data_IF_308302215714
#
_entry.id   IF_308302215714
#
_cell.length_a   1.000
_cell.length_b   1.000
_cell.length_c   1.000
_cell.angle_alpha   90.00
_cell.angle_beta   90.00
_cell.angle_gamma   90.00
#
_symmetry.space_group_name_H-M   'P 1'
#
loop_
_entity.id
_entity.type
_entity.pdbx_description
1 polymer ?
#
# COMPACT_ATOMS: atom_id res chain seq x y z
N UNK A 1 7.18 6.48 17.39
CA UNK A 1 7.04 8.24 17.76
C UNK A 1 5.88 8.59 17.26
N UNK A 2 4.98 9.36 17.51
CA UNK A 2 4.02 10.27 16.66
C UNK A 2 4.55 11.16 15.84
N UNK A 3 4.24 11.68 14.32
CA UNK A 3 4.25 12.54 13.83
C UNK A 3 2.91 13.01 13.06
N UNK A 4 2.83 14.63 13.75
CA UNK A 4 2.10 15.44 13.28
C UNK A 4 1.63 15.53 11.66
N UNK A 5 0.66 15.55 11.04
CA UNK A 5 0.37 16.28 9.64
C UNK A 5 0.54 17.35 9.86
N UNK A 6 -0.15 18.31 9.04
CA UNK A 6 -0.65 19.68 8.68
C UNK A 6 -1.96 19.89 9.12
N UNK A 7 -2.60 19.12 9.24
CA UNK A 7 -4.04 19.59 9.84
C UNK A 7 -3.86 18.75 11.45
N UNK A 8 -3.12 18.72 12.14
CA UNK A 8 -2.34 18.55 13.50
C UNK A 8 -2.75 16.82 13.55
N UNK A 9 -3.46 15.98 12.53
CA UNK A 9 -3.17 14.62 13.06
C UNK A 9 -2.16 13.60 13.31
N UNK A 10 -2.00 13.19 14.16
CA UNK A 10 -1.04 12.21 14.42
C UNK A 10 -1.04 11.07 14.05
N UNK A 11 0.24 10.55 13.21
CA UNK A 11 -0.01 9.25 12.61
C UNK A 11 1.84 8.84 13.37
N UNK A 12 1.25 7.12 13.57
CA UNK A 12 2.15 6.54 14.61
C UNK A 12 3.43 6.16 13.77
N UNK A 13 4.70 6.39 13.63
CA UNK A 13 5.70 5.69 13.02
C UNK A 13 6.83 5.12 13.95
N UNK A 14 6.88 3.54 13.34
CA UNK A 14 8.17 3.00 14.14
C UNK A 14 9.32 3.58 13.06
N UNK A 15 10.28 3.96 14.08
CA UNK A 15 11.82 4.12 13.66
C UNK A 15 12.98 3.19 14.20
N UNK A 16 13.64 2.60 13.00
CA UNK A 16 14.86 1.69 13.50
C UNK A 16 15.90 2.58 12.75
N UNK A 17 17.07 2.53 13.77
CA UNK A 17 17.93 3.41 13.19
C UNK A 17 19.39 2.19 13.38
N UNK A 18 20.36 2.04 12.59
CA UNK A 18 21.77 1.66 12.71
C UNK A 18 22.41 2.00 14.09
N UNK A 19 23.09 0.97 14.62
CA UNK A 19 23.21 0.99 15.89
C UNK A 19 24.42 1.83 15.87
N UNK A 20 25.39 1.78 14.88
CA UNK A 20 26.32 2.82 14.75
C UNK A 20 26.32 4.46 13.92
N UNK A 21 25.39 4.34 13.34
CA UNK A 21 24.75 5.94 12.90
C UNK A 21 25.60 7.31 13.87
N UNK A 22 26.50 7.89 12.93
CA UNK A 22 26.94 9.17 13.50
C UNK A 22 26.91 9.96 12.81
N UNK A 23 27.72 11.55 13.30
CA UNK A 23 27.60 12.00 12.32
C UNK A 23 28.57 12.21 11.13
N UNK A 24 29.75 11.43 11.30
CA UNK A 24 30.57 10.77 10.16
C UNK A 24 30.25 9.58 9.64
N UNK A 25 29.28 8.87 10.05
CA UNK A 25 28.25 7.86 9.18
C UNK A 25 26.79 8.21 9.30
N UNK A 26 26.29 8.68 7.91
CA UNK A 26 24.85 9.20 7.97
C UNK A 26 24.06 7.94 6.72
N UNK A 27 22.78 7.71 7.15
CA UNK A 27 22.16 6.48 6.52
C UNK A 27 20.98 6.80 5.85
N UNK A 28 21.17 6.58 4.39
CA UNK A 28 19.12 7.02 4.07
C UNK A 28 18.14 6.60 4.85
N UNK A 29 17.04 6.83 4.51
CA UNK A 29 15.43 6.22 5.31
C UNK A 29 15.07 5.42 3.91
N UNK A 30 14.85 4.48 4.61
CA UNK A 30 14.13 3.60 3.88
C UNK A 30 12.65 3.66 4.26
N UNK A 31 11.25 4.06 4.12
CA UNK A 31 10.03 4.18 4.68
C UNK A 31 8.80 3.41 3.73
N UNK A 32 8.30 2.57 4.56
CA UNK A 32 6.98 1.85 4.21
C UNK A 32 5.55 2.80 4.78
N UNK A 33 4.55 3.32 4.33
CA UNK A 33 3.32 3.49 4.90
C UNK A 33 2.66 1.89 4.64
N UNK A 34 1.88 1.70 5.27
CA UNK A 34 0.72 0.46 5.59
C UNK A 34 -1.01 0.98 6.50
N UNK A 35 -1.75 0.27 5.63
CA UNK A 35 -2.86 0.12 6.26
C UNK A 35 -3.29 -1.03 7.36
N UNK A 36 -1.78 -2.00 6.98
CA UNK A 36 -2.23 -3.57 7.31
C UNK A 36 -1.37 -3.34 9.13
N UNK A 37 -1.29 -2.63 9.77
CA UNK A 37 -0.20 -2.66 11.02
C UNK A 37 1.01 -2.91 10.93
N UNK A 38 2.02 -1.49 11.27
CA UNK A 38 3.43 -1.33 11.53
C UNK A 38 3.95 -2.31 12.90
N UNK A 39 3.05 -3.31 14.05
CA UNK A 39 3.23 -4.13 14.67
C UNK A 39 4.74 -4.83 14.60
N UNK A 40 5.26 -5.10 15.77
CA UNK A 40 4.97 -5.04 17.23
C UNK A 40 4.95 -3.60 17.79
N UNK A 41 3.76 -3.20 18.48
CA UNK A 41 3.86 -1.61 19.30
C UNK A 41 4.58 -1.85 20.29
N UNK A 42 4.99 -1.03 20.97
CA UNK A 42 5.53 -1.39 22.51
C UNK A 42 7.34 -0.54 21.96
N UNK A 43 7.67 -0.14 23.13
CA UNK A 43 9.26 0.32 23.05
C UNK A 43 10.03 -0.57 23.32
N UNK A 44 10.00 -1.89 23.59
CA UNK A 44 10.62 -2.70 23.87
C UNK A 44 9.87 -4.05 22.77
N UNK A 45 9.40 -3.79 21.95
CA UNK A 45 8.84 -4.84 21.38
C UNK A 45 9.54 -4.32 19.27
N UNK A 46 9.97 -5.37 18.88
CA UNK A 46 11.06 -5.02 17.69
C UNK A 46 10.39 -6.17 17.14
N UNK A 47 10.66 -5.62 15.34
CA UNK A 47 10.28 -6.33 14.19
C UNK A 47 11.66 -7.28 14.37
N UNK A 48 11.13 -8.46 14.02
CA UNK A 48 12.05 -9.74 13.79
C UNK A 48 13.40 -9.43 12.39
N UNK A 49 12.92 -8.68 11.60
CA UNK A 49 13.69 -8.26 10.34
C UNK A 49 13.34 -7.17 9.86
N UNK A 50 14.14 -6.36 8.91
CA UNK A 50 13.76 -5.14 8.60
C UNK A 50 14.14 -4.68 7.01
N UNK A 51 13.28 -3.78 6.64
CA UNK A 51 13.06 -3.79 5.33
C UNK A 51 12.50 -4.83 4.13
N UNK A 52 12.63 -4.54 2.64
CA UNK A 52 12.07 -6.00 1.95
C UNK A 52 13.12 -6.95 1.90
N UNK A 53 14.29 -7.05 2.21
CA UNK A 53 15.14 -8.16 1.87
C UNK A 53 16.07 -7.80 3.32
N UNK A 54 17.76 -9.14 3.45
CA UNK A 54 18.51 -8.75 4.17
C UNK A 54 19.59 -8.03 4.12
N UNK A 55 19.59 -7.74 2.42
CA UNK A 55 21.02 -7.19 1.42
C UNK A 55 20.64 -5.77 2.39
N UNK A 56 19.10 -5.19 1.77
CA UNK A 56 18.99 -3.54 2.13
C UNK A 56 19.38 -3.85 3.67
N UNK A 57 19.12 -4.29 4.66
CA UNK A 57 19.24 -4.30 5.95
C UNK A 57 20.69 -4.63 6.65
N UNK A 58 21.75 -5.58 5.38
CA UNK A 58 23.58 -5.40 5.72
C UNK A 58 23.52 -3.53 5.60
N UNK A 59 23.00 -3.45 4.15
CA UNK A 59 23.64 -1.99 3.54
C UNK A 59 23.24 -0.88 5.29
N UNK A 60 22.32 -1.12 6.10
CA UNK A 60 22.00 -0.30 7.00
C UNK A 60 21.25 0.96 6.52
N UNK A 61 19.99 0.74 6.36
CA UNK A 61 19.11 2.02 6.33
C UNK A 61 18.49 2.08 7.72
N UNK A 62 17.84 3.86 7.67
CA UNK A 62 16.97 3.85 9.05
C UNK A 62 15.32 2.97 8.34
N UNK A 63 15.44 2.74 8.64
CA UNK A 63 13.98 1.80 8.46
C UNK A 63 12.31 2.48 9.01
N UNK A 64 11.82 2.97 8.37
CA UNK A 64 10.67 3.68 8.48
C UNK A 64 9.53 2.81 8.63
N UNK A 65 8.73 2.98 9.38
CA UNK A 65 7.26 1.89 9.00
C UNK A 65 5.97 2.83 9.43
N UNK A 66 5.17 3.25 8.81
CA UNK A 66 4.25 4.25 9.32
C UNK A 66 2.60 3.38 8.98
N UNK A 67 1.96 3.19 10.61
CA UNK A 67 0.48 3.16 10.44
C UNK A 67 -0.33 4.90 9.80
N UNK A 68 -1.02 4.09 8.37
CA UNK A 68 -1.87 5.58 7.42
C UNK A 68 -3.03 6.22 8.75
N UNK A 69 -3.14 6.72 8.25
CA UNK A 69 -4.21 7.84 9.18
C UNK A 69 -5.65 6.87 9.33
N UNK A 70 -6.27 6.98 10.45
CA UNK A 70 -6.99 6.26 11.29
C UNK A 70 -7.10 4.83 11.22
N UNK A 71 -6.13 4.84 11.32
CA UNK A 71 -5.69 2.71 10.93
C UNK A 71 -4.53 2.55 12.59
N UNK A 72 -4.95 1.03 13.07
CA UNK A 72 -3.85 0.81 14.71
C UNK A 72 -3.96 2.01 15.33
N UNK A 73 -2.30 2.27 15.69
CA UNK A 73 -1.83 3.44 16.36
C UNK A 73 -1.61 4.91 15.62
N UNK A 74 -2.30 4.91 14.74
CA UNK A 74 -2.72 6.46 13.93
C UNK A 74 -3.80 7.08 14.00
N UNK A 75 -4.00 8.35 14.27
CA UNK A 75 -5.17 9.30 14.68
C UNK A 75 -6.08 9.75 13.77
N UNK A 76 -7.06 9.85 13.24
CA UNK A 76 -8.06 10.41 12.14
C UNK A 76 -8.89 9.45 11.74
N UNK A 77 -9.51 9.54 10.49
CA UNK A 77 -10.21 8.39 10.22
C UNK A 77 -9.41 8.22 8.56
N UNK A 78 -10.01 6.80 8.67
CA UNK A 78 -9.48 5.83 7.69
C UNK A 78 -10.83 5.88 6.40
N UNK A 79 -9.92 6.47 5.38
CA UNK A 79 -10.83 6.11 3.93
C UNK A 79 -10.13 5.70 3.44
N UNK A 80 -10.96 4.72 2.46
CA UNK A 80 -10.25 3.44 2.11
C UNK A 80 -10.05 4.27 0.27
N UNK A 81 -8.91 3.96 0.18
CA UNK A 81 -8.40 4.07 -1.48
C UNK A 81 -8.88 6.21 -1.31
N UNK A 82 -7.94 6.72 -0.47
CA UNK A 82 -8.59 8.00 -0.26
C UNK A 82 -8.14 8.65 -1.59
N UNK A 83 -9.12 9.30 -2.23
CA UNK A 83 -9.21 10.36 -3.34
C UNK A 83 -7.77 11.56 -3.08
N UNK A 84 -7.27 11.30 -4.06
CA UNK A 84 -6.46 12.71 -4.69
C UNK A 84 -6.84 13.91 -4.91
N UNK A 85 -6.32 14.68 -4.35
CA UNK A 85 -7.22 16.58 -4.28
C UNK A 85 -5.86 16.88 -4.85
N UNK A 86 -6.72 17.52 -6.06
CA UNK A 86 -6.33 17.76 -7.20
C UNK A 86 -5.37 19.51 -7.17
N UNK A 87 -6.45 20.53 -6.50
CA UNK A 87 -5.85 21.53 -5.80
C UNK A 87 -5.49 22.17 -3.95
N UNK A 88 -4.70 21.78 -4.21
CA UNK A 88 -4.35 21.43 -2.59
C UNK A 88 -3.88 22.99 -2.04
N UNK A 89 -5.06 23.13 -0.94
CA UNK A 89 -4.36 24.05 0.01
C UNK A 89 -3.43 23.94 1.14
N UNK A 90 -3.05 24.30 1.83
CA UNK A 90 -2.25 24.19 3.02
C UNK A 90 -2.59 23.30 4.31
N UNK A 91 -3.94 23.19 4.46
CA UNK A 91 -4.66 22.21 5.35
C UNK A 91 -5.20 21.33 4.65
N UNK A 92 -5.53 20.88 3.14
CA UNK A 92 -6.07 20.05 2.51
C UNK A 92 -5.02 18.57 2.58
N UNK A 93 -5.81 17.50 3.13
CA UNK A 93 -4.90 16.50 3.32
C UNK A 93 -5.43 15.16 2.38
N UNK A 94 -4.35 14.57 1.76
CA UNK A 94 -4.16 13.08 0.97
C UNK A 94 -3.35 12.26 1.70
N UNK A 95 -2.89 11.15 0.96
CA UNK A 95 -1.99 10.17 1.06
C UNK A 95 -0.74 10.56 0.12
N UNK A 96 -0.95 11.94 -0.29
CA UNK A 96 0.27 12.18 -0.80
C UNK A 96 1.01 13.54 -0.02
N UNK A 97 0.05 14.16 0.86
CA UNK A 97 0.70 14.96 1.36
C UNK A 97 1.01 14.85 2.91
N UNK A 98 0.60 13.73 3.74
CA UNK A 98 0.63 12.70 4.78
C UNK A 98 2.09 11.96 4.47
N UNK A 99 2.29 11.57 3.20
CA UNK A 99 3.79 11.42 2.38
C UNK A 99 4.65 12.39 2.80
N UNK A 100 4.35 13.49 2.46
CA UNK A 100 5.48 15.03 2.26
C UNK A 100 5.36 15.08 3.45
N UNK A 101 4.56 15.40 4.57
CA UNK A 101 4.71 15.79 6.09
C UNK A 101 5.49 14.57 6.97
N UNK A 102 5.69 13.70 6.72
CA UNK A 102 6.13 12.40 7.22
C UNK A 102 7.68 12.74 6.75
N UNK A 103 8.57 12.76 5.33
CA UNK A 103 9.41 13.19 5.22
C UNK A 103 10.19 14.32 5.52
N UNK A 104 9.59 15.43 5.33
CA UNK A 104 9.74 16.57 6.31
C UNK A 104 10.32 16.60 7.34
N UNK A 105 9.50 15.60 8.15
CA UNK A 105 9.60 15.29 9.79
C UNK A 105 11.09 14.74 10.07
N UNK A 106 10.82 13.97 9.19
CA UNK A 106 11.87 13.08 9.34
C UNK A 106 13.39 13.19 9.08
N UNK A 107 13.65 14.20 8.05
CA UNK A 107 14.64 14.88 7.82
C UNK A 107 15.03 15.82 8.60
N UNK A 108 14.08 16.27 9.40
CA UNK A 108 14.12 17.70 10.58
C UNK A 108 14.71 16.69 11.73
N UNK A 109 14.09 15.84 11.86
CA UNK A 109 14.29 15.06 13.51
C UNK A 109 14.80 13.86 13.71
N UNK A 110 15.40 13.41 12.88
CA UNK A 110 16.29 12.06 13.03
C UNK A 110 17.88 12.40 12.59
N UNK A 111 18.33 12.36 13.77
CA UNK A 111 20.11 13.19 13.93
C UNK A 111 20.89 12.12 12.88
N UNK A 112 22.06 12.28 11.94
CA UNK A 112 22.40 11.77 11.05
C UNK A 112 21.98 10.93 9.99
N UNK A 113 20.34 11.48 9.67
CA UNK A 113 20.14 10.69 8.45
C UNK A 113 21.13 11.80 7.01
N UNK A 114 21.20 11.25 5.83
CA UNK A 114 21.44 11.71 5.00
C UNK A 114 21.28 12.88 3.69
N UNK A 115 19.99 12.69 4.00
CA UNK A 115 19.13 13.41 3.33
C UNK A 115 18.16 13.12 2.31
N UNK A 116 18.22 11.97 2.51
CA UNK A 116 18.00 10.79 1.47
C UNK A 116 17.00 9.82 1.59
N UNK A 117 16.14 9.94 1.18
CA UNK A 117 14.41 9.08 1.49
C UNK A 117 14.31 8.05 0.07
N UNK A 118 14.02 6.86 0.33
CA UNK A 118 12.95 5.79 -0.48
C UNK A 118 12.09 5.72 0.29
N UNK A 119 11.36 5.09 -0.91
CA UNK A 119 9.60 4.59 -0.42
C UNK A 119 9.41 3.35 -0.89
N UNK A 120 8.63 2.35 -0.60
CA UNK A 120 8.27 1.03 -1.16
C UNK A 120 7.09 0.16 -0.70
N UNK A 121 6.81 -0.38 -1.26
CA UNK A 121 5.63 -1.43 -0.75
C UNK A 121 4.69 -2.35 -1.50
N UNK A 122 4.32 -3.09 -1.18
CA UNK A 122 3.30 -4.46 -2.02
C UNK A 122 2.01 -4.00 -1.83
N UNK A 123 1.04 -4.23 -2.43
CA UNK A 123 -0.21 -4.42 -2.69
C UNK A 123 -0.41 -2.64 -2.31
N UNK A 124 -1.74 -3.36 -1.61
CA UNK A 124 -2.16 -1.45 -0.62
C UNK A 124 -0.90 -0.51 -0.34
N UNK A 125 0.14 -1.21 0.63
CA UNK A 125 1.27 -0.47 0.51
C UNK A 125 2.32 0.02 -0.80
N UNK A 126 1.82 -0.92 -1.69
CA UNK A 126 1.93 -0.05 -3.25
C UNK A 126 1.54 1.09 -3.92
N UNK A 127 -0.16 0.93 -3.34
CA UNK A 127 -0.55 1.95 -3.89
C UNK A 127 -0.26 3.05 -3.01
N UNK A 128 0.65 3.12 -1.42
CA UNK A 128 0.60 4.30 -1.22
C UNK A 128 2.13 4.59 -1.26
N UNK A 129 2.62 3.73 -1.42
CA UNK A 129 3.87 4.05 -2.00
C UNK A 129 3.89 4.98 -3.42
N UNK A 130 2.93 4.50 -4.26
CA UNK A 130 3.01 5.24 -5.72
C UNK A 130 1.92 6.35 -6.26
N UNK A 131 0.92 6.54 -4.74
CA UNK A 131 0.57 7.75 -4.70
C UNK A 131 1.44 8.59 -4.47
N UNK A 132 2.17 8.24 -2.76
CA UNK A 132 3.60 8.88 -2.50
C UNK A 132 4.65 9.23 -3.56
N UNK A 133 4.24 8.93 -4.57
CA UNK A 133 5.54 9.50 -5.80
C UNK A 133 5.05 11.41 -6.25
N UNK A 134 3.78 11.62 -5.36
CA UNK A 134 3.26 13.26 -5.97
C UNK A 134 3.54 13.57 -4.52
N UNK A 135 3.92 13.25 -3.30
CA UNK A 135 4.61 14.28 -2.58
C UNK A 135 5.72 15.10 -2.86
N UNK A 136 6.39 15.15 -4.12
CA UNK A 136 7.27 16.13 -4.83
C UNK A 136 8.52 16.48 -3.74
N UNK A 137 8.23 15.54 -2.45
CA UNK A 137 9.64 16.29 -1.16
C UNK A 137 11.06 16.11 -2.02
N UNK A 138 11.62 17.49 -1.69
CA UNK A 138 12.84 17.49 -2.35
C UNK A 138 13.77 16.17 -2.06
N UNK A 139 13.61 15.24 -0.54
CA UNK A 139 14.24 14.71 -0.08
C UNK A 139 13.84 12.85 -0.70
N UNK A 140 12.76 13.23 -1.48
CA UNK A 140 12.40 11.58 -1.92
C UNK A 140 13.12 11.20 -3.11
N UNK A 141 13.91 10.58 -3.40
CA UNK A 141 14.95 10.12 -4.25
C UNK A 141 14.70 8.69 -5.15
N UNK A 142 13.78 7.75 -4.10
CA UNK A 142 13.20 6.70 -5.32
C UNK A 142 12.40 6.28 -4.83
N UNK A 143 11.24 5.63 -5.20
CA UNK A 143 10.10 4.72 -5.21
C UNK A 143 9.53 3.57 -5.54
N UNK A 144 9.54 2.60 -5.14
CA UNK A 144 9.81 1.40 -5.56
C UNK A 144 7.58 0.70 -5.22
N UNK A 145 7.08 1.49 -6.11
CA UNK A 145 5.68 0.58 -5.98
C UNK A 145 5.51 -0.84 -6.77
N UNK A 146 5.10 -2.00 -5.91
CA UNK A 146 5.19 -3.04 -6.44
C UNK A 146 3.44 -3.97 -5.80
N UNK A 147 3.46 -4.39 -6.93
CA UNK A 147 1.52 -4.54 -7.31
C UNK A 147 0.87 -3.09 -6.54
N UNK A 148 1.32 -2.09 -7.12
CA UNK A 148 0.43 -1.12 -6.67
C UNK A 148 -0.72 -1.45 -7.60
N UNK A 149 -1.95 -0.99 -6.90
CA UNK A 149 -3.26 -0.43 -7.53
C UNK A 149 -3.33 0.58 -8.04
N UNK A 150 -3.68 0.76 -9.30
CA UNK A 150 -3.59 2.28 -9.87
C UNK A 150 -5.36 2.60 -10.07
N UNK A 151 -6.13 2.10 -10.58
CA UNK A 151 -7.72 2.47 -10.42
C UNK A 151 -8.01 0.79 -9.81
N UNK A 152 -9.22 1.26 -8.70
CA UNK A 152 -9.63 0.10 -7.48
C UNK A 152 -10.65 -0.75 -8.22
N UNK A 153 -11.36 0.12 -8.72
CA UNK A 153 -12.58 -0.53 -9.95
C UNK A 153 -12.07 -1.50 -10.39
N UNK A 154 -11.16 -1.32 -11.59
CA UNK A 154 -10.65 -2.19 -12.22
C UNK A 154 -9.19 -3.34 -12.29
N UNK A 155 -8.72 -3.11 -10.97
CA UNK A 155 -8.11 -3.34 -10.27
C UNK A 155 -8.69 -4.85 -9.24
N UNK A 156 -9.16 -4.36 -8.16
CA UNK A 156 -9.43 -5.25 -7.38
C UNK A 156 -10.94 -5.30 -7.61
N UNK A 157 -11.84 -4.94 -7.69
CA UNK A 157 -13.04 -5.12 -7.26
C UNK A 157 -14.10 -5.54 -8.56
N UNK A 158 -13.63 -5.46 -9.94
CA UNK A 158 -14.68 -5.49 -11.29
C UNK A 158 -13.56 -5.85 -12.35
N UNK A 159 -13.95 -7.69 -12.33
CA UNK A 159 -12.92 -7.67 -14.13
C UNK A 159 -14.31 -7.79 -15.06
N UNK A 160 -14.15 -7.29 -16.18
CA UNK A 160 -14.65 -6.96 -17.53
C UNK A 160 -16.33 -6.49 -16.49
N UNK A 161 -16.36 -5.43 -15.44
CA UNK A 161 -17.83 -5.35 -15.46
C UNK A 161 -18.36 -6.50 -13.89
N UNK A 162 -17.64 -7.36 -14.07
CA UNK A 162 -18.15 -8.04 -12.74
C UNK A 162 -17.25 -8.07 -11.13
N UNK A 163 -18.21 -8.23 -10.81
CA UNK A 163 -17.33 -8.25 -9.31
C UNK A 163 -16.92 -9.03 -8.83
N UNK A 164 -15.74 -9.08 -8.49
CA UNK A 164 -14.79 -10.27 -7.63
C UNK A 164 -15.29 -10.97 -6.17
N UNK A 165 -16.23 -11.50 -6.09
CA UNK A 165 -16.56 -12.55 -5.45
C UNK A 165 -15.24 -13.14 -4.46
N UNK A 166 -14.42 -13.42 -5.18
CA UNK A 166 -13.59 -13.91 -4.66
C UNK A 166 -12.80 -13.18 -3.04
N UNK A 167 -12.97 -12.15 -3.04
CA UNK A 167 -12.34 -11.42 -1.95
C UNK A 167 -13.39 -10.61 -1.31
N UNK A 168 -14.58 -11.11 -1.24
CA UNK A 168 -15.92 -10.78 -0.74
C UNK A 168 -15.48 -11.20 1.19
N UNK A 169 -14.61 -11.96 1.03
CA UNK A 169 -14.19 -11.96 2.79
C UNK A 169 -13.33 -11.67 3.13
N UNK A 170 -12.47 -10.81 2.24
CA UNK A 170 -11.52 -10.10 2.69
C UNK A 170 -11.43 -8.59 2.73
N UNK A 171 -12.08 -8.00 1.86
CA UNK A 171 -12.63 -6.52 1.65
C UNK A 171 -13.49 -6.17 2.91
N UNK A 172 -14.05 -6.61 3.86
CA UNK A 172 -15.02 -6.14 4.88
C UNK A 172 -13.63 -5.17 5.86
N UNK A 173 -12.05 -5.87 6.23
CA UNK A 173 -10.99 -4.87 6.81
C UNK A 173 -11.21 -4.03 6.27
N UNK A 174 -11.43 -3.60 5.02
CA UNK A 174 -11.12 -1.98 4.71
C UNK A 174 -11.73 -0.89 4.80
N UNK A 175 -13.08 -1.63 5.90
CA UNK A 175 -14.62 -1.04 6.18
C UNK A 175 -14.58 -0.85 7.52
N UNK A 176 -13.33 -1.31 8.36
CA UNK A 176 -13.13 -1.10 9.78
C UNK A 176 -13.06 0.06 9.94
N UNK A 177 -13.74 0.67 10.77
CA UNK A 177 -13.49 1.38 11.70
C UNK A 177 -13.32 2.30 13.00
N UNK A 178 -12.42 2.99 13.61
CA UNK A 178 -11.83 2.92 14.97
C UNK A 178 -12.08 4.01 15.63
N UNK A 179 -12.61 4.32 16.83
CA UNK A 179 -12.90 5.43 17.45
C UNK A 179 -11.70 6.47 18.09
N UNK A 180 -10.37 5.62 18.22
CA UNK A 180 -9.33 5.61 19.47
C UNK A 180 -7.80 4.87 18.49
N UNK A 181 -6.78 5.19 18.76
CA UNK A 181 -5.68 4.39 18.32
C UNK A 181 -5.63 3.09 19.25
N UNK A 182 -5.72 2.19 18.28
CA UNK A 182 -5.43 0.54 18.97
C UNK A 182 -3.77 -0.19 18.55
N UNK A 183 -3.58 -0.98 19.09
CA UNK A 183 -2.24 -1.42 19.37
C UNK A 183 -2.32 -3.04 19.02
N UNK A 184 -3.16 -3.40 18.46
CA UNK A 184 -3.69 -4.21 17.89
C UNK A 184 -2.55 -4.76 16.60
N UNK A 185 -1.98 -6.56 16.53
CA UNK A 185 -1.07 -6.60 15.14
C UNK A 185 -2.02 -6.92 13.64
N UNK A 186 -4.00 -7.05 14.34
CA UNK A 186 -4.40 -7.04 13.08
C UNK A 186 -6.21 -6.80 13.59
N UNK A 187 -6.73 -6.60 12.65
CA UNK A 187 -8.40 -6.28 12.81
C UNK A 187 -9.15 -7.85 13.18
N UNK A 188 -10.10 -7.69 14.19
CA UNK A 188 -11.10 -9.39 14.32
C UNK A 188 -11.25 -9.32 12.77
N UNK A 189 -11.26 -10.52 12.99
CA UNK A 189 -11.98 -11.70 11.98
C UNK A 189 -13.27 -11.11 11.22
N UNK A 190 -13.24 -10.15 9.97
CA UNK A 190 -14.47 -9.44 9.11
C UNK A 190 -15.72 -10.73 8.19
N UNK A 191 -14.90 -12.17 8.60
CA UNK A 191 -15.30 -12.70 7.28
C UNK A 191 -16.68 -13.75 8.06
N UNK A 192 -17.27 -13.74 7.01
CA UNK A 192 -18.96 -14.59 7.57
C UNK A 192 -18.19 -16.03 7.43
N UNK A 193 -18.60 -16.46 8.57
CA UNK A 193 -18.62 -17.89 8.89
C UNK A 193 -19.70 -19.27 7.84
N UNK A 194 -18.95 -19.77 7.15
CA UNK A 194 -19.61 -20.47 6.28
C UNK A 194 -20.17 -22.12 7.03
N UNK A 195 -20.99 -22.40 6.48
CA UNK A 195 -21.20 -23.79 6.81
C UNK A 195 -20.41 -25.20 5.83
N UNK A 196 -20.29 -24.29 4.68
CA UNK A 196 -19.37 -25.48 3.83
C UNK A 196 -18.52 -24.88 3.21
N UNK A 197 -17.00 -25.77 3.11
CA UNK A 197 -16.03 -25.57 2.61
C UNK A 197 -16.09 -25.15 1.64
N UNK A 198 -17.25 -25.80 0.15
CA UNK A 198 -17.53 -25.80 -1.16
C UNK A 198 -18.11 -24.28 -1.30
N UNK A 199 -16.94 -23.55 -2.01
CA UNK A 199 -17.52 -22.24 -2.54
C UNK A 199 -18.87 -22.03 -3.44
N UNK A 200 -19.32 -23.41 -4.25
CA UNK A 200 -20.86 -23.04 -4.63
C UNK A 200 -21.54 -23.22 -3.85
N UNK A 201 -21.59 -23.82 -3.43
CA UNK A 201 -22.54 -23.79 -1.90
C UNK A 201 -22.32 -22.23 -1.08
N UNK A 202 -21.39 -21.65 -0.78
CA UNK A 202 -21.48 -20.75 -0.23
C UNK A 202 -21.98 -19.77 -0.73
N UNK A 203 -21.52 -19.51 -1.78
CA UNK A 203 -21.90 -17.95 -2.96
C UNK A 203 -23.46 -18.80 -3.09
N UNK A 204 -24.12 -19.83 -3.38
CA UNK A 204 -25.51 -19.51 -3.13
C UNK A 204 -26.36 -19.42 -2.17
N UNK A 205 -26.11 -19.32 -0.74
CA UNK A 205 -26.17 -19.43 0.42
C UNK A 205 -26.38 -18.21 0.70
N UNK A 206 -25.12 -16.78 0.24
CA UNK A 206 -25.43 -15.78 0.68
C UNK A 206 -26.74 -14.84 0.00
N UNK A 207 -26.62 -15.31 -1.30
CA UNK A 207 -27.81 -14.60 -2.29
C UNK A 207 -26.79 -13.89 -3.03
N UNK A 208 -27.43 -12.39 -3.30
CA UNK A 208 -27.27 -11.32 -3.87
C UNK A 208 -25.84 -10.27 -3.26
N UNK A 209 -25.19 -9.90 -4.08
CA UNK A 209 -24.56 -8.98 -3.23
C UNK A 209 -25.03 -8.01 -2.20
N UNK A 210 -25.86 -7.35 -2.48
CA UNK A 210 -26.55 -6.61 -1.56
C UNK A 210 -27.30 -7.39 -0.32
N UNK A 211 -27.86 -8.60 -0.83
CA UNK A 211 -28.10 -9.13 0.57
C UNK A 211 -27.41 -9.58 1.63
N UNK A 212 -26.55 -9.95 1.36
CA UNK A 212 -25.26 -10.29 1.70
C UNK A 212 -24.50 -9.40 2.51
N UNK A 213 -24.28 -8.05 1.97
CA UNK A 213 -23.76 -6.66 2.77
C UNK A 213 -25.14 -6.49 3.96
N UNK A 214 -25.94 -6.35 3.24
CA UNK A 214 -27.29 -5.78 4.31
C UNK A 214 -27.13 -7.16 5.43
N UNK A 215 -27.20 -7.90 5.74
CA UNK A 215 -27.26 -9.37 6.43
C UNK A 215 -25.83 -9.46 7.66
N UNK A 216 -24.40 -9.27 6.84
CA UNK A 216 -23.22 -9.40 7.05
C UNK A 216 -22.58 -8.42 7.42
N UNK A 217 -22.66 -7.49 6.57
CA UNK A 217 -21.40 -6.02 6.77
C UNK A 217 -22.30 -5.07 6.74
N UNK A 218 -23.54 -4.63 7.65
CA UNK A 218 -24.72 -3.57 7.75
C UNK A 218 -23.51 -2.51 7.99
N UNK A 219 -23.01 -2.79 9.06
CA UNK A 219 -21.99 -1.50 9.67
C UNK A 219 -20.79 -1.58 9.02
N UNK A 220 -20.15 -1.77 7.71
CA UNK A 220 -19.06 -2.17 7.08
C UNK A 220 -19.19 -1.38 6.30
N UNK A 221 -18.71 0.52 6.41
CA UNK A 221 -19.19 1.43 5.81
C UNK A 221 -18.37 0.84 4.02
N UNK A 222 -17.56 0.40 3.88
CA UNK A 222 -16.87 0.06 2.89
C UNK A 222 -17.68 -1.11 1.92
N UNK A 223 -18.09 -1.93 2.30
CA UNK A 223 -18.80 -2.89 1.65
C UNK A 223 -20.48 -2.32 1.61
N UNK A 224 -20.94 -1.24 2.09
CA UNK A 224 -21.90 -0.43 2.13
C UNK A 224 -21.61 0.03 0.73
N UNK A 225 -20.33 1.07 0.49
CA UNK A 225 -20.36 2.17 -0.78
C UNK A 225 -19.88 0.58 -2.01
N UNK A 226 -19.46 -0.82 -1.80
CA UNK A 226 -19.37 -1.50 -2.90
C UNK A 226 -20.97 -1.90 -3.35
N UNK A 227 -21.69 -1.61 -3.11
CA UNK A 227 -23.37 -2.04 -3.05
C UNK A 227 -23.85 -0.79 -3.92
N UNK A 228 -23.17 0.48 -2.86
CA UNK A 228 -24.27 1.78 -3.95
C UNK A 228 -23.25 2.22 -5.03
N UNK A 229 -22.07 1.75 -5.20
CA UNK A 229 -21.79 2.07 -5.55
C UNK A 229 -21.20 0.71 -7.60
N UNK A 230 -22.14 0.32 -7.87
CA UNK A 230 -22.08 -0.55 -8.71
C UNK A 230 -21.55 -0.38 -9.58
N UNK A 231 -21.33 0.34 -10.62
CA UNK A 231 -20.93 0.76 -11.61
C UNK A 231 -19.64 1.58 -11.56
N UNK A 232 -18.72 2.06 -12.27
CA UNK A 232 -17.69 2.98 -12.46
C UNK A 232 -18.16 4.54 -12.54
N UNK A 233 -18.98 4.76 -11.30
CA UNK A 233 -19.28 6.06 -11.57
C UNK A 233 -18.12 7.35 -10.59
N UNK A 234 -18.44 8.14 -10.33
CA UNK A 234 -17.72 9.46 -9.64
C UNK A 234 -17.11 9.05 -8.25
N UNK A 235 -17.80 8.26 -7.50
CA UNK A 235 -17.16 7.44 -6.47
C UNK A 235 -15.83 6.23 -6.94
N UNK A 236 -15.52 5.82 -7.56
CA UNK A 236 -14.46 4.69 -8.21
C UNK A 236 -13.62 5.78 -9.06
N UNK A 237 -14.13 6.77 -9.67
CA UNK A 237 -13.25 7.44 -10.44
C UNK A 237 -12.61 8.67 -9.65
N UNK A 238 -12.72 9.28 -8.93
CA UNK A 238 -12.34 10.10 -7.67
C UNK A 238 -10.92 9.04 -7.22
N UNK A 239 -11.23 8.04 -7.14
CA UNK A 239 -10.45 7.21 -6.99
C UNK A 239 -9.08 6.62 -8.01
N UNK A 240 -8.98 6.66 -9.00
CA UNK A 240 -8.39 6.44 -9.59
C UNK A 240 -6.62 7.11 -9.81
N UNK A 241 -5.83 6.65 -9.47
CA UNK A 241 -4.53 7.39 -9.16
C UNK A 241 -3.91 8.00 -10.79
N UNK A 242 -4.31 7.12 -11.87
CA UNK A 242 -3.54 7.72 -13.14
C UNK A 242 -3.77 8.89 -13.74
N UNK A 243 -4.81 9.70 -13.78
CA UNK A 243 -4.79 10.81 -14.06
C UNK A 243 -4.04 11.80 -13.39
N UNK A 244 -3.24 11.86 -12.01
CA UNK A 244 -2.91 12.62 -11.14
C UNK A 244 -1.01 12.32 -11.36
N UNK A 245 -0.31 11.20 -12.07
CA UNK A 245 0.98 10.46 -12.04
C UNK A 245 1.60 11.53 -13.05
N UNK A 246 1.52 13.01 -12.31
CA UNK A 246 2.34 14.03 -13.61
C UNK A 246 3.59 14.94 -11.99
N UNK A 247 4.45 15.46 -12.58
CA UNK A 247 5.34 16.10 -12.40
C UNK A 247 6.42 15.37 -11.04
N UNK A 248 6.27 13.86 -11.58
CA UNK A 248 7.48 12.40 -10.92
C UNK A 248 8.65 12.79 -11.58
N UNK A 249 9.53 13.03 -10.62
CA UNK A 249 10.85 13.48 -11.11
C UNK A 249 12.23 13.00 -10.26
N UNK A 250 12.21 11.94 -9.76
CA UNK A 250 12.91 11.20 -8.91
C UNK A 250 12.15 9.57 -9.18
N UNK A 251 13.56 8.56 -9.04
CA UNK A 251 13.54 7.68 -9.67
C UNK A 251 12.04 6.26 -9.27
N UNK A 252 11.43 6.22 -10.70
CA UNK A 252 10.56 4.90 -9.86
C UNK A 252 11.30 3.50 -10.43
N UNK A 253 10.83 2.81 -9.49
CA UNK A 253 10.60 1.28 -10.57
C UNK A 253 9.67 0.26 -9.51
N UNK A 254 8.68 0.46 -10.77
CA UNK A 254 7.42 -0.21 -10.46
C UNK A 254 7.41 -1.82 -10.78
N UNK A 255 7.57 -2.58 -10.05
CA UNK A 255 7.48 -4.13 -9.75
C UNK A 255 6.25 -4.52 -9.86
N UNK A 256 6.13 -5.77 -10.78
CA UNK A 256 4.96 -6.62 -10.87
C UNK A 256 5.00 -8.23 -11.37
N UNK A 257 3.50 -8.83 -11.22
CA UNK A 257 4.30 -10.25 -11.65
C UNK A 257 3.23 -10.64 -12.65
N UNK A 258 3.43 -11.47 -13.87
CA UNK A 258 2.67 -11.44 -14.45
C UNK A 258 0.94 -12.37 -14.57
N UNK A 259 1.45 -13.69 -13.07
CA UNK A 259 0.60 -14.23 -12.43
C UNK A 259 -0.20 -13.98 -11.46
N UNK A 260 -0.32 -12.40 -11.14
CA UNK A 260 -0.83 -11.65 -10.22
C UNK A 260 -2.12 -11.32 -10.62
N UNK A 261 -3.08 -12.31 -9.79
CA UNK A 261 -4.38 -12.32 -9.77
C UNK A 261 -5.08 -11.17 -9.26
N UNK A 262 -4.72 -10.47 -8.96
CA UNK A 262 -5.29 -9.22 -7.85
C UNK A 262 -4.95 -7.97 -8.90
N UNK A 263 -3.65 -7.53 -8.74
CA UNK A 263 -2.96 -6.19 -8.84
C UNK A 263 -1.77 -6.45 -10.61
N UNK A 264 -2.39 -7.00 -11.32
CA UNK A 264 -1.69 -7.36 -13.12
C UNK A 264 -1.69 -5.87 -13.61
N UNK A 265 -2.83 -5.38 -13.83
CA UNK A 265 -3.04 -4.10 -14.53
C UNK A 265 -2.68 -2.79 -13.91
N UNK A 266 -2.30 -2.83 -12.43
CA UNK A 266 -1.78 -1.65 -11.78
C UNK A 266 -0.39 -1.19 -12.33
N UNK A 267 0.84 -2.47 -11.44
CA UNK A 267 1.89 -1.78 -12.07
C UNK A 267 2.22 -2.02 -13.72
N UNK A 268 1.75 -2.27 -14.46
CA UNK A 268 1.43 -1.49 -15.88
C UNK A 268 1.25 -0.64 -16.41
N UNK A 269 0.02 -0.11 -15.71
CA UNK A 269 -0.94 1.18 -16.33
C UNK A 269 0.05 2.34 -15.65
N UNK A 270 0.63 2.10 -14.13
CA UNK A 270 1.16 3.27 -13.41
C UNK A 270 2.53 3.58 -14.49
N UNK A 271 3.42 2.74 -14.59
CA UNK A 271 4.61 2.49 -15.43
C UNK A 271 3.98 3.31 -16.63
N UNK A 272 2.78 2.84 -17.46
CA UNK A 272 2.86 3.28 -18.94
C UNK A 272 2.81 5.22 -18.60
N UNK A 273 2.09 5.42 -17.48
CA UNK A 273 1.19 6.50 -17.58
C UNK A 273 2.79 7.74 -16.94
N UNK A 274 3.54 7.46 -16.13
CA UNK A 274 4.79 7.99 -15.41
C UNK A 274 5.63 8.15 -16.77
N UNK A 275 5.84 7.28 -17.29
CA UNK A 275 6.56 7.10 -18.80
C UNK A 275 6.31 8.27 -20.01
N UNK A 276 4.67 8.01 -19.78
CA UNK A 276 3.79 9.32 -20.90
C UNK A 276 4.26 10.37 -20.05
N UNK A 277 3.92 10.94 -19.11
CA UNK A 277 3.65 12.33 -18.65
C UNK A 277 4.99 12.72 -17.71
N UNK A 278 6.26 11.62 -17.43
CA UNK A 278 7.00 12.64 -16.98
C UNK A 278 8.04 12.11 -18.01
N UNK A 279 8.77 12.38 -18.91
CA UNK A 279 9.93 12.18 -19.70
C UNK A 279 11.27 12.28 -19.23
N UNK A 280 11.53 12.86 -18.15
CA UNK A 280 12.70 12.96 -17.29
C UNK A 280 12.86 12.24 -16.19
N UNK A 281 11.78 11.35 -15.82
CA UNK A 281 11.85 10.63 -14.35
C UNK A 281 12.86 8.84 -15.10
N UNK A 282 13.21 8.78 -14.02
CA UNK A 282 14.17 7.53 -14.26
C UNK A 282 12.88 6.45 -14.02
N UNK A 283 12.61 6.03 -14.98
CA UNK A 283 10.98 5.16 -14.79
C UNK A 283 11.70 3.84 -15.44
N UNK A 284 11.54 2.54 -14.48
CA UNK A 284 11.72 1.24 -14.84
C UNK A 284 10.63 0.46 -14.37
N UNK A 285 9.92 -0.80 -14.81
CA UNK A 285 8.92 -1.48 -14.62
C UNK A 285 9.83 -2.85 -14.76
N UNK A 286 9.58 -3.62 -13.54
CA UNK A 286 9.95 -4.90 -13.30
C UNK A 286 8.98 -5.64 -13.66
N UNK A 287 8.66 -6.85 -14.48
CA UNK A 287 7.62 -7.74 -14.31
C UNK A 287 8.36 -9.53 -14.51
N UNK A 288 7.96 -10.06 -13.73
CA UNK A 288 8.32 -11.43 -13.65
C UNK A 288 7.17 -12.71 -13.71
N UNK A 289 7.72 -14.15 -13.97
CA UNK A 289 6.74 -14.85 -13.70
C UNK A 289 6.03 -15.12 -11.70
N UNK A 290 5.65 -14.20 -11.34
CA UNK A 290 5.18 -14.05 -10.10
C UNK A 290 3.83 -13.71 -9.66
N UNK A 291 3.63 -14.72 -8.38
CA UNK A 291 1.96 -14.14 -8.02
C UNK A 291 2.18 -13.24 -7.61
N UNK A 292 0.95 -12.49 -6.81
CA UNK A 292 0.81 -11.11 -6.32
C UNK A 292 2.08 -10.87 -4.71
N UNK A 293 3.12 -10.02 -5.22
CA UNK A 293 3.98 -10.30 -4.16
C UNK A 293 5.04 -11.41 -4.17
N UNK A 294 4.90 -12.27 -5.39
CA UNK A 294 5.53 -13.57 -5.59
C UNK A 294 7.29 -13.64 -5.92
N UNK A 295 7.85 -12.29 -6.07
CA UNK A 295 9.21 -11.74 -6.27
C UNK A 295 9.84 -11.38 -4.56
N UNK A 296 9.24 -11.43 -3.62
CA UNK A 296 9.44 -11.26 -2.41
C UNK A 296 9.66 -13.21 -1.83
N UNK A 297 8.89 -13.51 -2.06
CA UNK A 297 8.49 -14.73 -1.60
C UNK A 297 8.52 -16.04 -2.40
N UNK A 298 8.70 -16.26 -3.78
CA UNK A 298 9.14 -17.40 -3.98
C UNK A 298 10.21 -16.87 -5.40
N UNK A 299 10.92 -16.40 -5.09
CA UNK A 299 12.48 -15.91 -5.28
C UNK A 299 13.65 -17.73 -5.64
N UNK A 300 13.65 -18.05 -6.58
CA UNK A 300 14.15 -19.39 -6.61
C UNK A 300 13.64 -20.52 -6.96
N UNK A 301 12.43 -20.18 -7.51
CA UNK A 301 11.66 -21.52 -7.88
C UNK A 301 11.39 -21.39 -9.28
N UNK A 302 11.38 -22.87 -9.67
CA UNK A 302 11.97 -23.16 -11.34
C UNK A 302 9.75 -23.53 -11.56
N UNK A 303 9.30 -23.30 -10.63
CA UNK A 303 7.65 -23.25 -11.66
C UNK A 303 7.23 -21.97 -10.72
N UNK A 304 5.96 -22.09 -11.20
CA UNK A 304 4.58 -21.13 -10.85
C UNK A 304 3.38 -22.01 -11.18
N UNK A 305 2.68 -22.54 -10.19
CA UNK A 305 1.39 -23.43 -10.13
C UNK A 305 2.37 -24.63 -11.39
N UNK A 306 1.33 -25.11 -12.25
CA UNK A 306 2.01 -25.75 -13.55
C UNK A 306 3.05 -25.77 -14.91
N UNK A 307 3.24 -24.24 -14.10
CA UNK A 307 4.28 -24.22 -15.30
C UNK A 307 5.58 -24.08 -14.60
N UNK A 308 6.14 -24.78 -15.81
CA UNK A 308 7.82 -25.14 -15.25
C UNK A 308 8.68 -24.32 -16.38
N UNK A 309 9.24 -23.33 -15.82
CA UNK A 309 10.14 -22.53 -17.00
C UNK A 309 11.75 -23.09 -16.64
N UNK A 310 12.03 -23.95 -16.12
CA UNK A 310 13.32 -24.54 -16.58
C UNK A 310 14.34 -24.36 -15.36
N UNK A 311 15.89 -25.12 -14.99
CA UNK A 311 16.64 -24.76 -13.73
C UNK A 311 17.18 -23.54 -13.46
N UNK A 312 17.31 -23.08 -14.82
CA UNK A 312 17.90 -21.72 -15.06
C UNK A 312 17.60 -20.36 -14.70
N UNK A 313 16.08 -20.39 -14.35
CA UNK A 313 15.41 -19.35 -13.96
C UNK A 313 15.96 -18.56 -12.72
N UNK A 314 16.09 -19.30 -11.91
CA UNK A 314 15.99 -19.10 -10.10
C UNK A 314 17.64 -18.43 -9.93
N UNK A 315 18.79 -18.51 -10.98
CA UNK A 315 19.86 -18.12 -10.15
C UNK A 315 20.00 -16.68 -10.13
#
# INVERSE_FOLDING_TARGET
VYISMRDGTKLFTAIYTPKDISSSKKYPILMQRTCYSVAPYGEDNYKKSLGPNVFLQKDKYIFVYQDVRGRYMSEGTFTNMTPQVVQKSKKDTDESTDTYDTIDWLIKNIKNNNGKVGQYGTSYPGFYTAVGTLANHPALVASSPQAPISDFFFDDFHHNGAFLMGYFKTFPVFGVQKTKPENKAWYSDQSIKTTSRDGSIFYKEIGTLKEAVDKHYKDNFFMQEIVNHPNYDDFWKSRNLLPHLKGVDHAVMTVGGWYDAEDLAGPLNIYKTIEKNNPKAKNTIVMGPFSHGGWSREAGKHYHNDVYFGDSIAT
#
